data_IF_957166709622
#
_entry.id   IF_957166709622
#
_cell.length_a   1.000
_cell.length_b   1.000
_cell.length_c   1.000
_cell.angle_alpha   90.00
_cell.angle_beta   90.00
_cell.angle_gamma   90.00
#
_symmetry.space_group_name_H-M   'P 1'
#
loop_
_entity.id
_entity.type
_entity.pdbx_description
1 polymer ?
#
# COMPACT_ATOMS: atom_id res chain seq x y z
N UNK A 1 -45.27 48.75 14.88
CA UNK A 1 -44.04 48.63 14.57
C UNK A 1 -43.21 49.68 13.60
N UNK A 2 -43.91 50.34 12.84
CA UNK A 2 -43.39 51.87 11.78
C UNK A 2 -42.88 52.78 13.08
N UNK A 3 -43.25 53.10 14.40
CA UNK A 3 -43.19 54.40 14.79
C UNK A 3 -41.73 54.88 15.06
N UNK A 4 -41.24 53.08 15.47
CA UNK A 4 -39.61 53.71 16.03
C UNK A 4 -38.38 53.25 15.30
N UNK A 5 -38.75 52.85 14.03
CA UNK A 5 -37.60 52.38 12.67
C UNK A 5 -36.42 51.84 13.51
N UNK A 6 -37.17 50.45 14.37
CA UNK A 6 -35.76 49.72 15.08
C UNK A 6 -35.44 48.92 14.08
N UNK A 7 -35.77 48.84 13.07
CA UNK A 7 -35.30 47.85 11.85
C UNK A 7 -33.86 48.76 11.24
N UNK A 8 -34.17 50.06 11.15
CA UNK A 8 -32.73 50.59 11.07
C UNK A 8 -31.93 51.47 11.85
N UNK A 9 -31.96 51.23 13.17
CA UNK A 9 -31.60 51.69 14.43
C UNK A 9 -30.68 50.03 14.18
N UNK A 10 -31.27 49.01 14.30
CA UNK A 10 -30.23 47.86 14.35
C UNK A 10 -29.08 47.86 13.11
N UNK A 11 -30.13 48.19 11.86
CA UNK A 11 -28.90 48.13 10.26
C UNK A 11 -28.09 48.98 10.62
N UNK A 12 -27.94 50.50 11.51
CA UNK A 12 -26.86 51.22 12.02
C UNK A 12 -25.73 50.47 12.99
N UNK A 13 -26.27 49.59 13.85
CA UNK A 13 -25.19 48.83 14.50
C UNK A 13 -24.44 48.03 14.13
N UNK A 14 -25.18 47.30 13.16
CA UNK A 14 -25.00 46.14 12.59
C UNK A 14 -23.39 46.67 11.35
N UNK A 15 -23.82 47.93 10.86
CA UNK A 15 -22.97 48.48 9.92
C UNK A 15 -21.83 49.03 10.71
N UNK A 16 -22.38 49.44 12.05
CA UNK A 16 -21.14 50.37 13.29
C UNK A 16 -20.19 48.94 13.08
N UNK A 17 -20.55 47.88 13.63
CA UNK A 17 -20.19 46.78 13.67
C UNK A 17 -19.15 46.71 13.00
N UNK A 18 -19.87 46.22 11.80
CA UNK A 18 -19.12 45.43 10.63
C UNK A 18 -18.16 46.53 10.28
N UNK A 19 -17.98 47.79 10.63
CA UNK A 19 -16.88 48.68 9.99
C UNK A 19 -15.77 48.69 11.02
N UNK A 20 -16.67 48.44 12.78
CA UNK A 20 -15.28 48.42 13.70
C UNK A 20 -14.57 47.12 13.30
N UNK A 21 -15.51 45.78 13.07
CA UNK A 21 -14.94 44.19 13.40
C UNK A 21 -14.83 43.75 12.21
N UNK A 22 -15.72 43.89 11.45
CA UNK A 22 -15.54 42.90 9.70
C UNK A 22 -14.51 42.32 9.20
N UNK A 23 -12.96 43.06 9.06
CA UNK A 23 -11.99 42.82 8.88
C UNK A 23 -11.27 41.86 9.44
N UNK A 24 -11.65 41.62 10.65
CA UNK A 24 -11.41 40.50 11.85
C UNK A 24 -12.36 38.87 11.77
N UNK A 25 -13.61 39.15 11.25
CA UNK A 25 -14.37 37.99 11.26
C UNK A 25 -13.76 36.72 10.53
N UNK A 26 -12.98 36.99 9.54
CA UNK A 26 -12.19 35.95 8.71
C UNK A 26 -11.30 35.31 9.68
N UNK A 27 -10.54 36.55 10.04
CA UNK A 27 -9.62 35.86 11.25
C UNK A 27 -9.71 34.97 12.68
N UNK A 28 -10.78 35.54 12.85
CA UNK A 28 -11.47 34.53 13.65
C UNK A 28 -12.10 33.07 13.62
N UNK A 29 -12.85 33.35 12.27
CA UNK A 29 -13.01 32.39 11.64
C UNK A 29 -12.18 31.23 11.64
N UNK A 30 -10.92 31.90 11.04
CA UNK A 30 -10.05 30.31 10.73
C UNK A 30 -9.10 29.99 12.45
N UNK A 31 -9.00 30.86 13.00
CA UNK A 31 -8.22 30.71 14.43
C UNK A 31 -9.45 29.53 15.23
N UNK A 32 -10.42 29.72 15.04
CA UNK A 32 -11.66 28.28 15.22
C UNK A 32 -11.57 27.41 14.80
N UNK A 33 -11.36 27.60 13.69
CA UNK A 33 -11.13 26.28 12.65
C UNK A 33 -9.71 25.44 12.75
N UNK A 34 -8.78 26.46 13.55
CA UNK A 34 -7.34 25.58 13.82
C UNK A 34 -7.53 25.01 15.02
N UNK A 35 -8.34 25.35 16.10
CA UNK A 35 -9.01 24.89 17.69
C UNK A 35 -9.39 23.27 17.15
N UNK A 36 -10.72 23.61 16.08
CA UNK A 36 -11.37 22.59 15.74
C UNK A 36 -10.49 21.34 15.45
N UNK A 37 -9.64 21.43 14.42
CA UNK A 37 -8.83 20.95 13.89
C UNK A 37 -7.85 19.98 14.53
N UNK A 38 -6.91 21.35 15.52
CA UNK A 38 -5.92 20.42 16.97
C UNK A 38 -6.70 19.82 17.61
N UNK A 39 -7.93 19.68 18.03
CA UNK A 39 -9.32 19.22 18.81
C UNK A 39 -9.59 17.69 18.20
N UNK A 40 -9.60 17.90 16.62
CA UNK A 40 -10.05 16.37 16.14
C UNK A 40 -8.58 15.25 16.14
N UNK A 41 -7.61 16.02 15.64
CA UNK A 41 -6.66 14.91 16.01
C UNK A 41 -6.33 14.50 17.24
N UNK A 42 -6.95 15.52 18.27
CA UNK A 42 -6.47 14.93 20.03
C UNK A 42 -7.55 13.77 20.02
N UNK A 43 -8.70 13.85 19.64
CA UNK A 43 -9.32 13.01 19.66
C UNK A 43 -9.04 11.54 19.18
N UNK A 44 -8.70 11.69 17.80
CA UNK A 44 -8.26 10.71 17.40
C UNK A 44 -6.68 9.78 17.91
N UNK A 45 -6.44 10.76 19.26
CA UNK A 45 -5.48 10.49 19.60
C UNK A 45 -5.81 9.42 21.07
N UNK A 46 -6.69 9.71 21.50
CA UNK A 46 -7.67 9.83 22.74
C UNK A 46 -8.31 8.42 22.58
N UNK A 47 -9.04 8.03 21.11
CA UNK A 47 -10.05 6.77 20.94
C UNK A 47 -8.67 6.24 20.58
N UNK A 48 -7.45 6.02 20.19
CA UNK A 48 -6.31 5.30 19.72
C UNK A 48 -5.18 5.10 20.82
N UNK A 49 -5.29 5.15 21.79
CA UNK A 49 -4.26 5.08 22.80
C UNK A 49 -2.76 4.58 22.34
N UNK A 50 -2.67 4.04 21.90
CA UNK A 50 -1.78 2.98 21.26
C UNK A 50 -1.12 3.29 19.94
N UNK A 51 -1.76 4.59 19.73
CA UNK A 51 -1.08 5.41 18.16
C UNK A 51 -0.36 6.40 18.83
N UNK A 52 0.80 6.83 17.98
CA UNK A 52 1.62 7.60 18.43
C UNK A 52 1.37 9.12 17.45
N UNK A 53 2.43 10.05 17.78
CA UNK A 53 2.69 11.30 17.02
C UNK A 53 4.09 10.56 16.60
N UNK A 54 4.41 10.73 15.14
CA UNK A 54 5.49 10.53 14.48
C UNK A 54 6.90 11.13 14.72
N UNK A 55 8.12 11.24 14.31
CA UNK A 55 8.92 12.33 14.41
C UNK A 55 9.76 12.46 13.07
N UNK A 56 9.93 13.27 13.00
CA UNK A 56 10.27 14.19 11.64
C UNK A 56 12.01 13.84 11.54
N UNK A 57 12.15 13.08 10.46
CA UNK A 57 13.05 12.28 10.33
C UNK A 57 14.15 13.58 9.14
N UNK A 58 15.66 13.71 9.18
CA UNK A 58 16.11 14.40 8.14
C UNK A 58 15.80 14.07 6.93
N UNK A 59 15.96 15.06 5.85
CA UNK A 59 16.10 14.62 4.17
C UNK A 59 16.58 13.10 3.40
N UNK A 60 17.72 12.46 4.01
CA UNK A 60 19.24 11.52 3.87
C UNK A 60 18.15 10.41 4.66
N UNK A 61 17.09 10.71 5.48
CA UNK A 61 16.53 8.99 6.32
C UNK A 61 15.75 8.58 5.33
N UNK A 62 15.52 7.46 5.25
CA UNK A 62 14.25 6.99 5.15
C UNK A 62 13.46 6.61 6.35
N UNK A 63 12.25 5.64 5.69
CA UNK A 63 11.02 5.60 6.78
C UNK A 63 11.39 4.36 7.38
N UNK A 64 11.19 4.55 9.26
CA UNK A 64 11.12 3.54 10.02
C UNK A 64 9.93 3.18 10.73
N UNK A 65 9.43 2.29 11.02
CA UNK A 65 7.47 2.12 11.60
C UNK A 65 7.60 0.92 12.45
N UNK A 66 7.04 1.16 13.54
CA UNK A 66 7.44 0.04 14.77
C UNK A 66 5.40 -0.79 15.06
N UNK A 67 5.23 -1.32 14.66
CA UNK A 67 3.89 -2.24 14.50
C UNK A 67 2.97 -1.36 13.70
N UNK A 68 3.41 -1.19 12.78
CA UNK A 68 2.71 -0.33 11.58
C UNK A 68 1.29 -0.85 11.26
N UNK A 69 -0.19 -0.19 11.89
CA UNK A 69 -1.49 -0.83 11.14
C UNK A 69 -2.29 -0.01 9.97
N UNK A 70 -3.08 -0.48 9.66
CA UNK A 70 -3.77 0.16 8.63
C UNK A 70 -5.01 1.18 9.48
N UNK A 71 -5.21 2.16 9.42
CA UNK A 71 -5.94 3.14 10.52
C UNK A 71 -7.59 2.92 9.87
N UNK A 72 -7.89 2.66 8.94
CA UNK A 72 -9.19 2.05 9.17
C UNK A 72 -9.92 0.41 8.80
N UNK A 73 -9.13 -0.02 9.24
CA UNK A 73 -8.95 -1.53 9.70
C UNK A 73 -9.15 -1.54 10.96
N UNK A 74 -10.40 -2.47 11.56
CA UNK A 74 -10.39 -2.41 12.68
C UNK A 74 -9.70 -3.27 13.45
N UNK A 75 -9.01 -2.78 14.76
CA UNK A 75 -8.17 -3.69 15.63
C UNK A 75 -7.84 -4.66 15.60
N UNK A 76 -8.97 -5.74 15.86
CA UNK A 76 -8.15 -7.20 15.71
C UNK A 76 -8.23 -7.91 14.40
N UNK A 77 -8.38 -6.79 13.01
CA UNK A 77 -8.14 -7.08 11.81
C UNK A 77 -6.99 -6.58 11.09
N UNK A 78 -6.76 -5.53 11.94
CA UNK A 78 -5.57 -5.15 11.34
C UNK A 78 -4.06 -5.62 12.28
N UNK A 79 -3.50 -6.47 11.51
CA UNK A 79 -1.93 -7.24 12.08
C UNK A 79 -0.90 -5.87 12.10
N UNK A 80 -0.16 -5.60 13.32
CA UNK A 80 1.05 -5.02 12.62
C UNK A 80 2.34 -5.55 12.21
N UNK A 81 2.37 -4.40 11.32
CA UNK A 81 3.76 -4.75 11.19
C UNK A 81 4.96 -3.81 11.22
N UNK A 82 6.43 -3.81 11.31
CA UNK A 82 7.43 -3.23 11.32
C UNK A 82 7.89 -3.24 10.01
N UNK A 83 7.99 -1.79 9.60
CA UNK A 83 9.04 -1.74 8.60
C UNK A 83 9.70 -1.02 8.35
N UNK A 84 11.06 -1.05 7.54
CA UNK A 84 12.28 0.02 7.46
C UNK A 84 12.29 0.01 5.81
N UNK A 85 12.75 1.18 5.46
CA UNK A 85 12.94 1.84 4.41
C UNK A 85 14.32 2.37 4.94
N UNK A 86 15.88 2.18 4.66
CA UNK A 86 16.80 2.85 4.92
C UNK A 86 17.00 4.12 4.78
N UNK A 87 16.81 4.74 3.59
CA UNK A 87 17.34 6.21 3.08
C UNK A 87 16.48 6.33 1.88
N UNK A 88 16.41 7.45 1.33
CA UNK A 88 16.25 7.97 -0.23
C UNK A 88 16.52 7.00 -1.06
N UNK A 89 16.04 6.71 -2.51
CA UNK A 89 16.62 6.06 -3.51
C UNK A 89 16.62 4.83 -3.49
N UNK A 90 15.90 4.08 -1.74
CA UNK A 90 15.49 2.77 -1.48
C UNK A 90 14.38 2.25 -1.67
N UNK A 91 13.66 1.35 -2.05
CA UNK A 91 12.58 0.46 -2.01
C UNK A 91 12.35 -0.39 -1.34
N UNK A 92 11.15 -0.96 -0.63
CA UNK A 92 10.85 -2.50 -0.08
C UNK A 92 10.12 -3.05 -1.75
N UNK A 93 10.91 -4.60 -1.55
CA UNK A 93 10.27 -5.04 -2.62
C UNK A 93 9.21 -5.92 -2.18
N UNK A 94 8.03 -6.24 -1.81
CA UNK A 94 6.92 -6.57 -0.96
C UNK A 94 6.48 -8.04 -2.06
N UNK A 95 7.03 -9.58 -1.62
CA UNK A 95 6.66 -10.22 -2.11
C UNK A 95 5.44 -10.97 -1.41
N UNK A 96 4.79 -11.89 -1.95
CA UNK A 96 3.59 -13.02 -1.39
C UNK A 96 2.48 -13.24 -2.27
N UNK A 97 1.51 -14.07 -1.78
CA UNK A 97 0.69 -14.61 -2.73
C UNK A 97 -0.22 -13.46 -2.99
N UNK A 98 -1.74 -14.07 -3.85
CA UNK A 98 -2.84 -12.80 -3.95
C UNK A 98 -3.31 -13.51 -2.46
N UNK A 99 -4.05 -11.92 -2.10
CA UNK A 99 -4.63 -12.03 -0.61
C UNK A 99 -3.53 -11.96 0.65
N UNK A 100 -2.54 -12.27 0.70
CA UNK A 100 -1.30 -12.56 1.47
C UNK A 100 -1.75 -10.82 2.75
N UNK A 101 -1.94 -9.67 1.98
CA UNK A 101 -2.12 -8.22 2.83
C UNK A 101 -1.14 -7.56 2.25
N UNK A 102 -0.35 -7.75 0.84
CA UNK A 102 0.64 -6.61 0.23
C UNK A 102 0.05 -5.09 0.12
N UNK A 103 -1.25 -4.92 -0.63
CA UNK A 103 -2.00 -3.79 -0.97
C UNK A 103 -2.18 -3.48 0.06
N UNK A 104 -2.52 -4.07 1.67
CA UNK A 104 -2.92 -3.32 2.80
C UNK A 104 -1.62 -2.61 3.52
N UNK A 105 -0.75 -3.49 3.47
CA UNK A 105 0.67 -3.31 4.16
C UNK A 105 0.39 -1.55 3.30
N UNK A 106 0.96 -1.71 1.58
CA UNK A 106 1.25 -0.56 1.08
C UNK A 106 0.24 1.15 1.26
N UNK A 107 -0.98 0.51 1.81
CA UNK A 107 -1.95 1.75 2.23
C UNK A 107 -2.33 2.05 3.26
N UNK A 108 -1.46 1.05 4.14
CA UNK A 108 -0.91 1.73 5.73
C UNK A 108 0.13 2.28 5.53
N UNK A 109 0.78 2.53 5.10
CA UNK A 109 2.21 3.01 5.17
C UNK A 109 1.37 4.57 4.17
N UNK A 110 0.97 4.49 3.33
CA UNK A 110 0.55 5.27 2.91
C UNK A 110 -0.41 6.71 3.78
N UNK A 111 -1.47 6.06 4.06
CA UNK A 111 -2.57 6.71 4.87
C UNK A 111 -1.92 6.83 5.95
N UNK A 112 -0.73 6.31 6.76
CA UNK A 112 0.12 6.86 8.11
C UNK A 112 0.83 8.02 7.59
N UNK A 113 1.47 8.10 6.58
CA UNK A 113 2.29 9.26 6.07
C UNK A 113 1.29 10.74 5.96
N UNK A 114 0.34 10.09 5.56
CA UNK A 114 -0.79 11.10 5.35
C UNK A 114 -0.83 11.86 6.47
N UNK A 115 -1.52 10.80 7.49
CA UNK A 115 -1.96 11.92 8.87
C UNK A 115 -0.55 12.27 9.69
N UNK A 116 0.73 11.68 9.54
CA UNK A 116 1.54 12.24 10.02
C UNK A 116 2.06 13.65 9.59
N UNK A 117 1.84 13.90 8.07
CA UNK A 117 2.21 15.04 7.35
C UNK A 117 0.81 15.80 7.24
N UNK A 118 -0.09 15.75 8.25
CA UNK A 118 -1.44 16.58 8.82
C UNK A 118 -1.06 16.95 10.18
N UNK A 119 0.18 16.11 11.27
CA UNK A 119 0.58 16.80 12.27
C UNK A 119 -0.22 15.74 13.02
N UNK A 120 -1.06 14.73 12.66
CA UNK A 120 -2.02 13.90 13.71
C UNK A 120 -1.24 12.51 14.10
N UNK A 121 -1.69 12.13 14.95
CA UNK A 121 -1.13 10.86 15.03
C UNK A 121 -1.35 8.96 14.31
N UNK A 122 -0.33 8.73 14.33
CA UNK A 122 -0.10 7.52 13.30
C UNK A 122 -0.78 6.28 14.26
N UNK A 123 -1.39 5.18 13.43
CA UNK A 123 -1.68 3.97 13.59
C UNK A 123 -0.20 2.98 13.76
N UNK A 124 0.51 3.49 14.89
CA UNK A 124 1.90 2.64 14.90
C UNK A 124 2.25 3.03 16.17
N UNK A 125 3.08 1.98 17.00
CA UNK A 125 4.08 2.14 18.25
C UNK A 125 4.60 3.57 17.63
N UNK A 126 5.57 2.90 17.17
CA UNK A 126 6.89 4.19 16.91
C UNK A 126 6.82 4.54 15.04
N UNK A 127 6.62 5.79 15.23
CA UNK A 127 6.76 5.96 13.09
C UNK A 127 8.10 7.02 13.52
N UNK A 128 8.92 7.28 12.02
CA UNK A 128 10.00 8.12 12.00
C UNK A 128 10.08 8.04 10.29
N UNK A 129 9.83 9.36 9.51
CA UNK A 129 9.84 9.77 8.22
C UNK A 129 9.95 10.80 8.22
N UNK A 130 11.05 11.14 6.95
CA UNK A 130 10.38 12.70 6.00
C UNK A 130 9.50 13.12 6.10
N UNK A 131 9.33 14.17 5.76
CA UNK A 131 8.03 15.33 5.20
C UNK A 131 8.07 14.72 3.72
N UNK A 132 7.78 13.45 3.32
CA UNK A 132 7.46 13.28 1.74
C UNK A 132 6.34 12.78 1.65
N UNK A 133 6.17 13.17 0.12
CA UNK A 133 4.72 13.62 -0.37
C UNK A 133 4.25 11.90 -0.59
N UNK A 134 2.73 10.95 -0.76
CA UNK A 134 2.34 10.07 -0.93
C UNK A 134 1.73 10.26 -2.52
N UNK A 135 2.51 8.89 -3.51
CA UNK A 135 2.43 9.15 -5.23
C UNK A 135 2.34 7.58 -4.90
N UNK A 136 0.84 7.03 -5.70
CA UNK A 136 0.48 5.59 -5.94
C UNK A 136 0.23 5.43 -7.37
N UNK A 137 0.96 4.00 -7.64
CA UNK A 137 0.06 3.30 -8.50
C UNK A 137 -0.63 1.98 -7.74
N UNK A 138 -1.69 2.38 -7.21
CA UNK A 138 -2.22 1.09 -7.28
C UNK A 138 -3.79 1.06 -7.79
N UNK A 139 -4.01 -0.23 -7.65
CA UNK A 139 -5.92 -0.80 -8.74
C UNK A 139 -6.83 0.04 -7.44
N UNK A 140 -7.90 0.35 -8.38
CA UNK A 140 -9.24 0.77 -7.62
C UNK A 140 -9.77 -0.48 -8.77
N UNK A 141 -10.66 -1.22 -8.03
CA UNK A 141 -11.18 -2.09 -8.61
C UNK A 141 -11.91 -1.82 -9.36
N UNK A 142 -12.11 -3.19 -10.52
CA UNK A 142 -12.75 -3.56 -12.15
C UNK A 142 -13.64 -2.33 -13.21
N UNK A 143 -12.85 -2.24 -14.23
CA UNK A 143 -13.76 -2.81 -14.93
C UNK A 143 -12.72 -3.44 -15.89
N UNK A 144 -13.37 -4.60 -16.60
CA UNK A 144 -13.04 -5.32 -17.58
C UNK A 144 -13.20 -5.12 -18.59
N UNK A 145 -13.02 -3.91 -19.39
CA UNK A 145 -12.96 -3.05 -20.41
C UNK A 145 -12.40 -2.65 -21.57
N UNK A 146 -11.58 -3.30 -22.00
CA UNK A 146 -10.68 -2.97 -23.43
C UNK A 146 -9.12 -3.00 -23.12
N UNK A 147 -8.64 -3.60 -23.23
CA UNK A 147 -6.90 -3.86 -23.52
C UNK A 147 -5.78 -3.03 -23.05
N UNK A 148 -5.90 -2.47 -24.48
CA UNK A 148 -4.84 -1.03 -24.73
C UNK A 148 -4.77 0.12 -24.18
N UNK A 149 -6.43 0.60 -23.68
CA UNK A 149 -6.59 1.60 -23.53
C UNK A 149 -5.90 1.55 -21.72
N UNK A 150 -6.32 0.47 -21.03
CA UNK A 150 -5.63 -0.08 -19.85
C UNK A 150 -4.32 0.13 -19.49
N UNK A 151 -3.68 -0.70 -20.23
CA UNK A 151 -2.30 -0.58 -20.56
C UNK A 151 -1.76 0.96 -20.46
N UNK A 152 -2.35 1.68 -21.50
CA UNK A 152 -1.66 3.11 -21.91
C UNK A 152 -1.87 3.85 -20.57
N UNK A 153 -3.23 4.05 -20.04
CA UNK A 153 -3.27 4.72 -18.60
C UNK A 153 -2.68 4.29 -17.40
N UNK A 154 -2.24 2.88 -17.31
CA UNK A 154 -1.51 2.30 -16.38
C UNK A 154 -0.01 3.43 -16.25
N UNK A 155 0.65 3.11 -17.98
CA UNK A 155 1.85 3.72 -17.92
C UNK A 155 1.90 5.24 -18.18
N UNK A 156 0.59 5.58 -17.90
CA UNK A 156 0.26 7.32 -17.62
C UNK A 156 0.57 7.67 -16.17
N UNK A 157 -0.13 6.91 -15.65
CA UNK A 157 -0.06 6.90 -14.19
C UNK A 157 1.26 6.67 -13.53
N UNK A 158 1.94 5.42 -14.13
CA UNK A 158 3.55 5.22 -13.71
C UNK A 158 4.37 6.49 -14.02
N UNK A 159 4.35 7.60 -15.15
CA UNK A 159 4.71 8.30 -15.80
C UNK A 159 4.72 9.43 -14.69
N UNK A 160 3.07 9.60 -14.37
CA UNK A 160 3.08 10.52 -13.25
C UNK A 160 3.52 10.71 -12.09
N UNK A 161 3.69 9.84 -11.77
CA UNK A 161 4.41 8.80 -10.13
C UNK A 161 5.92 9.48 -10.72
N UNK A 162 6.57 8.95 -11.78
CA UNK A 162 8.16 9.48 -12.07
C UNK A 162 7.98 10.56 -11.73
N UNK A 163 7.53 11.70 -12.42
CA UNK A 163 7.41 12.99 -12.83
C UNK A 163 7.15 13.60 -11.27
N UNK A 164 6.42 13.09 -10.51
CA UNK A 164 6.33 13.77 -9.33
C UNK A 164 7.26 13.24 -8.44
N UNK A 165 8.19 12.33 -8.56
CA UNK A 165 9.00 11.78 -7.69
C UNK A 165 10.44 12.53 -8.12
N UNK A 166 10.34 13.70 -9.19
CA UNK A 166 11.80 14.18 -10.24
C UNK A 166 11.39 15.58 -9.45
N UNK A 167 9.93 15.84 -9.20
CA UNK A 167 9.78 17.46 -8.74
C UNK A 167 10.31 17.52 -6.87
N UNK A 168 10.55 16.44 -6.01
CA UNK A 168 11.06 16.47 -5.12
C UNK A 168 10.78 14.87 -3.92
N UNK A 169 10.87 15.47 -2.88
CA UNK A 169 11.17 13.92 -2.27
C UNK A 169 9.48 13.19 -1.67
N UNK A 170 9.66 11.76 -2.54
CA UNK A 170 8.69 11.20 -2.44
C UNK A 170 8.45 9.98 -1.64
N UNK A 171 7.20 9.44 -1.47
CA UNK A 171 6.64 8.29 -0.94
C UNK A 171 6.37 7.88 -2.42
N UNK A 172 6.72 6.81 -2.85
CA UNK A 172 6.05 6.07 -3.92
C UNK A 172 5.73 4.58 -3.02
N UNK A 173 4.25 4.32 -3.54
CA UNK A 173 3.59 2.99 -3.12
C UNK A 173 2.74 2.34 -4.57
N UNK A 174 3.42 1.44 -5.53
CA UNK A 174 3.21 0.60 -6.79
C UNK A 174 2.73 -0.84 -6.13
N UNK A 175 1.38 -0.98 -6.54
CA UNK A 175 0.51 -2.65 -5.92
C UNK A 175 0.51 -3.34 -7.51
N UNK A 176 1.50 -3.82 -7.32
CA UNK A 176 1.21 -5.05 -8.79
C UNK A 176 1.16 -4.03 -10.08
N UNK A 177 1.89 -3.15 -10.75
CA UNK A 177 2.40 -2.34 -11.73
C UNK A 177 2.49 -3.43 -13.27
N UNK A 178 1.76 -2.44 -13.98
CA UNK A 178 1.96 -3.34 -15.69
C UNK A 178 1.35 -4.88 -15.41
N UNK A 179 0.60 -5.59 -15.17
CA UNK A 179 -0.44 -6.95 -15.23
C UNK A 179 -1.02 -6.75 -16.69
N UNK A 180 -0.75 -7.63 -17.58
CA UNK A 180 -1.54 -7.77 -18.57
C UNK A 180 -1.09 -8.23 -19.96
N UNK A 181 -0.11 -7.84 -20.13
CA UNK A 181 1.03 -7.98 -21.32
C UNK A 181 2.13 -9.50 -21.31
N UNK A 182 2.86 -9.43 -22.23
CA UNK A 182 3.80 -10.15 -22.41
C UNK A 182 4.26 -10.69 -21.16
N UNK A 183 5.46 -11.09 -20.63
CA UNK A 183 5.71 -11.49 -19.81
C UNK A 183 7.12 -11.01 -19.52
N UNK A 184 8.01 -10.85 -20.48
CA UNK A 184 9.58 -10.47 -20.69
C UNK A 184 9.02 -9.12 -20.66
N UNK A 185 8.17 -8.25 -21.59
CA UNK A 185 8.02 -7.28 -21.99
C UNK A 185 8.14 -6.28 -20.61
N UNK A 186 6.72 -6.55 -20.16
CA UNK A 186 6.22 -6.63 -18.55
C UNK A 186 7.85 -5.96 -17.37
N UNK A 187 8.69 -7.07 -17.03
CA UNK A 187 9.65 -7.30 -16.74
C UNK A 187 10.56 -5.79 -17.08
N UNK A 188 10.86 -5.65 -18.07
CA UNK A 188 11.55 -4.58 -18.74
C UNK A 188 11.28 -3.23 -18.39
N UNK A 189 10.17 -3.13 -18.66
CA UNK A 189 9.20 -1.72 -18.12
C UNK A 189 9.19 -1.55 -16.64
N UNK A 190 8.58 -2.48 -15.92
CA UNK A 190 8.61 -2.86 -14.43
C UNK A 190 10.17 -1.80 -13.98
N UNK A 191 11.46 -2.87 -14.34
CA UNK A 191 12.63 -2.74 -14.18
C UNK A 191 12.83 -0.77 -14.33
N UNK A 192 12.81 -0.48 -15.82
CA UNK A 192 13.00 0.89 -16.21
C UNK A 192 12.35 1.74 -15.00
N UNK A 193 11.07 1.75 -14.93
CA UNK A 193 10.29 2.43 -13.91
C UNK A 193 10.85 2.60 -12.66
N UNK A 194 10.97 1.42 -12.23
CA UNK A 194 12.29 1.40 -10.54
C UNK A 194 13.22 1.97 -10.83
N UNK A 195 14.16 1.90 -12.15
CA UNK A 195 15.24 2.60 -11.85
C UNK A 195 15.47 3.78 -12.19
N UNK A 196 13.89 4.87 -12.68
CA UNK A 196 14.05 6.15 -12.68
C UNK A 196 13.24 6.39 -10.84
N UNK A 197 12.47 5.99 -10.29
CA UNK A 197 12.37 6.19 -9.32
C UNK A 197 13.77 6.00 -8.44
N UNK A 198 14.38 4.83 -7.85
CA UNK A 198 15.49 5.30 -7.43
C UNK A 198 16.73 6.02 -7.90
N UNK A 199 16.42 6.52 -9.12
CA UNK A 199 17.37 7.98 -9.51
C UNK A 199 16.95 8.86 -9.16
N UNK A 200 15.41 9.15 -9.11
CA UNK A 200 14.78 10.53 -8.19
C UNK A 200 14.98 10.82 -6.91
N UNK A 201 15.53 9.27 -5.64
CA UNK A 201 15.83 9.98 -4.51
C UNK A 201 14.61 9.05 -3.91
N UNK A 202 13.25 8.60 -4.60
CA UNK A 202 12.05 7.91 -3.98
C UNK A 202 12.20 6.97 -2.98
N UNK A 203 11.43 7.00 -1.92
CA UNK A 203 11.38 6.01 -0.58
C UNK A 203 10.52 5.30 -0.90
N UNK A 204 9.88 4.14 -0.53
CA UNK A 204 8.40 3.52 -0.32
C UNK A 204 8.73 1.92 -0.50
N UNK A 205 7.42 1.17 -0.97
CA UNK A 205 7.10 0.29 -1.32
C UNK A 205 6.83 -0.36 -2.63
N UNK A 206 7.04 -1.41 -3.65
CA UNK A 206 6.37 -1.74 -4.44
C UNK A 206 5.86 -3.48 -4.34
N UNK A 207 4.83 -3.28 -4.41
CA UNK A 207 4.34 -4.85 -4.64
C UNK A 207 4.38 -6.06 -5.21
N UNK A 208 4.92 -7.33 -5.66
CA UNK A 208 4.81 -7.87 -6.56
C UNK A 208 5.17 -9.34 -6.70
N UNK A 209 4.24 -10.34 -8.13
CA UNK A 209 4.69 -11.43 -7.65
C UNK A 209 6.20 -12.00 -8.56
N UNK A 210 6.69 -11.23 -9.60
CA UNK A 210 7.78 -11.54 -9.91
C UNK A 210 9.13 -11.18 -9.13
N UNK A 211 9.59 -12.49 -8.55
CA UNK A 211 10.83 -12.36 -7.35
C UNK A 211 12.18 -12.33 -7.91
N UNK A 212 11.83 -12.30 -9.32
CA UNK A 212 13.41 -11.87 -10.51
C UNK A 212 13.65 -10.31 -10.29
N UNK A 213 12.79 -9.59 -10.01
CA UNK A 213 13.06 -8.02 -9.57
C UNK A 213 13.78 -7.24 -8.75
N UNK A 214 13.61 -8.49 -7.26
CA UNK A 214 14.62 -8.42 -6.34
C UNK A 214 16.40 -8.72 -6.60
N UNK A 215 16.30 -9.49 -7.98
CA UNK A 215 17.59 -10.14 -8.18
C UNK A 215 18.09 -9.34 -9.23
N UNK A 216 17.17 -8.46 -9.74
CA UNK A 216 17.97 -7.24 -11.57
C UNK A 216 19.14 -6.32 -10.74
N UNK A 217 20.29 -6.57 -11.50
CA UNK A 217 21.67 -6.17 -11.35
C UNK A 217 21.50 -4.46 -11.23
N UNK A 218 20.89 -3.73 -11.45
CA UNK A 218 20.18 -2.82 -11.53
C UNK A 218 19.34 -2.28 -10.30
N UNK A 219 18.98 -2.72 -9.52
CA UNK A 219 17.91 -2.96 -8.38
C UNK A 219 18.41 -3.10 -7.39
N UNK A 220 19.00 -4.41 -7.07
CA UNK A 220 19.59 -5.60 -5.80
C UNK A 220 20.17 -4.62 -4.87
N UNK A 221 20.80 -3.55 -5.24
CA UNK A 221 21.43 -2.87 -3.36
C UNK A 221 20.36 -1.70 -3.44
N UNK A 222 19.38 -1.49 -3.87
CA UNK A 222 18.75 -0.53 -3.52
C UNK A 222 17.10 -1.35 -3.07
N UNK A 223 16.45 -2.10 -3.71
CA UNK A 223 16.06 -3.00 -3.32
C UNK A 223 15.67 -4.22 -1.53
N UNK A 224 15.05 -3.44 -0.96
CA UNK A 224 14.82 -4.10 0.26
C UNK A 224 13.84 -5.47 0.39
N UNK A 225 14.36 -6.11 -0.48
CA UNK A 225 13.46 -7.67 -0.20
C UNK A 225 12.78 -8.16 1.12
N UNK A 226 11.37 -8.19 1.48
CA UNK A 226 10.61 -8.13 2.62
C UNK A 226 9.54 -9.62 2.01
N UNK A 227 8.68 -9.80 2.56
CA UNK A 227 7.58 -11.08 2.13
C UNK A 227 6.41 -11.11 3.27
N UNK A 228 5.12 -11.30 2.58
CA UNK A 228 4.44 -12.15 3.92
C UNK A 228 4.21 -13.93 3.50
N UNK A 229 3.92 -14.38 3.92
CA UNK A 229 3.19 -15.65 3.83
C UNK A 229 1.96 -16.59 4.06
N UNK A 230 1.78 -17.25 3.36
CA UNK A 230 0.51 -18.25 3.40
C UNK A 230 0.70 -19.45 4.21
N UNK A 231 0.07 -20.21 5.22
CA UNK A 231 0.17 -21.09 5.97
C UNK A 231 -0.84 -22.25 5.50
N UNK A 232 -1.12 -23.30 5.48
CA UNK A 232 -2.23 -24.04 5.74
C UNK A 232 -2.50 -24.66 6.87
N UNK A 233 -3.41 -24.61 7.11
CA UNK A 233 -4.42 -24.87 8.52
C UNK A 233 -5.16 -26.01 8.28
N UNK A 234 -5.12 -26.95 9.20
CA UNK A 234 -6.34 -27.58 9.04
C UNK A 234 -7.85 -27.71 10.00
N UNK A 235 -8.92 -27.06 9.44
CA UNK A 235 -9.79 -26.49 10.29
C UNK A 235 -11.31 -27.41 10.18
N UNK A 236 -11.76 -28.38 10.92
CA UNK A 236 -12.86 -29.43 10.94
C UNK A 236 -12.62 -30.24 9.83
N UNK A 237 -11.44 -30.30 9.84
CA UNK A 237 -10.45 -31.93 9.41
C UNK A 237 -10.27 -31.84 7.68
N UNK A 238 -10.79 -30.23 6.95
CA UNK A 238 -10.68 -29.47 5.40
C UNK A 238 -9.42 -28.70 6.27
N UNK A 239 -8.41 -29.03 5.29
CA UNK A 239 -7.02 -28.02 4.82
C UNK A 239 -7.45 -26.90 4.03
N UNK A 240 -7.15 -25.50 5.04
CA UNK A 240 -8.03 -24.36 4.56
C UNK A 240 -6.48 -23.61 4.29
N UNK A 241 -6.22 -22.56 3.61
CA UNK A 241 -5.19 -21.47 3.15
C UNK A 241 -5.33 -20.49 4.21
N UNK A 242 -4.51 -20.52 5.44
CA UNK A 242 -4.15 -18.60 6.41
C UNK A 242 -3.08 -17.63 5.99
N UNK A 243 -3.60 -16.90 6.27
CA UNK A 243 -2.81 -15.50 5.66
C UNK A 243 -2.77 -15.29 7.19
N UNK A 244 -1.21 -14.79 8.09
CA UNK A 244 -0.89 -14.35 9.06
C UNK A 244 -0.67 -12.63 9.09
N UNK A 245 -0.59 -12.44 7.96
CA UNK A 245 -0.31 -11.10 7.21
C UNK A 245 0.78 -10.45 8.12
N UNK A 246 2.15 -11.35 8.30
CA UNK A 246 3.30 -10.53 8.75
C UNK A 246 4.09 -10.48 7.88
N UNK A 247 5.25 -9.40 7.68
CA UNK A 247 6.12 -9.01 7.22
C UNK A 247 7.05 -9.43 7.71
N UNK A 248 7.98 -10.59 6.81
CA UNK A 248 9.03 -10.90 6.96
C UNK A 248 10.25 -10.54 6.48
N UNK A 249 11.68 -10.59 6.59
CA UNK A 249 12.62 -10.41 5.44
C UNK A 249 13.03 -11.32 4.77
N UNK A 250 13.68 -10.69 3.37
CA UNK A 250 14.13 -11.69 2.12
C UNK A 250 12.63 -12.09 1.30
N UNK A 251 13.58 -12.69 0.56
CA UNK A 251 12.02 -13.17 -0.50
C UNK A 251 11.39 -13.99 -0.35
N UNK A 252 10.19 -14.05 -0.86
CA UNK A 252 9.00 -15.07 -0.60
C UNK A 252 9.93 -16.63 -1.03
N UNK A 253 9.46 -17.68 -0.26
CA UNK A 253 10.32 -18.93 -0.12
C UNK A 253 8.72 -19.94 -0.24
N UNK A 254 7.83 -19.87 -0.87
CA UNK A 254 7.03 -20.64 -0.67
C UNK A 254 6.87 -21.23 -2.13
N UNK A 255 6.70 -22.40 -2.43
CA UNK A 255 6.10 -23.10 -3.87
C UNK A 255 4.61 -23.22 -3.32
N UNK A 256 3.56 -22.64 -2.31
CA UNK A 256 2.38 -22.88 -2.32
C UNK A 256 1.49 -22.93 -3.45
N UNK A 257 1.72 -22.07 -4.29
CA UNK A 257 1.01 -22.68 -5.16
C UNK A 257 0.58 -23.93 -6.00
N UNK A 258 1.61 -24.81 -5.55
CA UNK A 258 1.41 -26.27 -5.87
C UNK A 258 0.30 -26.61 -4.93
N UNK A 259 0.23 -26.55 -3.80
CA UNK A 259 -0.18 -26.63 -2.65
C UNK A 259 -2.45 -26.27 -2.39
N UNK A 260 -1.85 -24.70 -2.72
CA UNK A 260 -2.95 -24.54 -3.32
C UNK A 260 -3.72 -25.13 -4.53
N UNK A 261 -3.15 -25.92 -5.64
CA UNK A 261 -3.68 -26.13 -6.51
C UNK A 261 -4.00 -27.88 -5.90
N UNK A 262 -3.55 -28.17 -5.27
CA UNK A 262 -4.18 -29.37 -4.59
C UNK A 262 -5.44 -29.06 -3.66
N UNK A 263 -5.56 -28.43 -2.73
CA UNK A 263 -6.36 -27.72 -2.26
C UNK A 263 -7.89 -27.26 -2.81
N UNK A 264 -7.35 -27.03 -3.87
CA UNK A 264 -9.19 -26.40 -4.32
C UNK A 264 -8.87 -27.81 -6.03
N UNK A 265 -8.52 -28.36 -5.38
CA UNK A 265 -9.14 -30.08 -6.28
C UNK A 265 -7.94 -29.96 -7.78
N UNK A 266 -7.34 -29.45 -7.93
CA UNK A 266 -6.73 -29.51 -9.23
C UNK A 266 -4.98 -30.25 -9.09
N UNK A 267 -5.32 -31.29 -8.30
CA UNK A 267 -3.97 -31.97 -7.70
C UNK A 267 -3.53 -32.66 -8.90
N UNK A 268 -1.85 -32.49 -8.94
CA UNK A 268 -0.96 -33.21 -10.66
C UNK A 268 -1.84 -33.61 -11.39
N UNK A 269 -1.77 -33.45 -12.86
CA UNK A 269 -2.04 -34.14 -14.13
C UNK A 269 -0.82 -35.42 -14.23
N UNK A 270 -1.69 -36.75 -13.83
CA UNK A 270 -0.90 -37.89 -13.63
C UNK A 270 -1.26 -39.26 -12.81
N UNK A 271 -2.07 -39.16 -12.98
CA UNK A 271 -2.73 -40.69 -12.62
C UNK A 271 -3.80 -41.33 -13.48
N UNK A 272 -3.58 -41.01 -14.62
CA UNK A 272 -4.37 -41.30 -16.23
C UNK A 272 -3.06 -41.58 -17.11
N UNK A 273 -3.22 -42.63 -17.82
CA UNK A 273 -2.51 -42.95 -18.95
C UNK A 273 -0.67 -43.15 -17.97
N UNK A 274 -0.96 -44.08 -17.96
CA UNK A 274 0.83 -45.44 -17.44
C UNK A 274 0.37 -46.85 -19.06
N UNK A 275 1.42 -46.25 -19.83
CA UNK A 275 0.89 -47.04 -20.69
C UNK A 275 1.64 -48.79 -20.28
N UNK A 276 0.62 -49.98 -19.98
CA UNK A 276 0.74 -50.82 -19.90
C UNK A 276 2.32 -51.51 -20.34
N UNK A 277 3.34 -52.15 -19.60
CA UNK A 277 4.56 -52.50 -20.14
C UNK A 277 3.84 -53.88 -20.77
N UNK A 278 4.30 -53.67 -22.44
CA UNK A 278 4.58 -55.16 -22.60
C UNK A 278 4.81 -56.36 -22.52
N UNK A 279 3.95 -57.14 -21.47
CA UNK A 279 4.67 -58.61 -21.40
C UNK A 279 4.35 -59.37 -22.37
N UNK A 280 5.37 -59.61 -22.96
CA UNK A 280 5.76 -60.38 -24.09
C UNK A 280 6.12 -62.22 -23.23
N UNK A 281 5.53 -63.39 -22.63
CA UNK A 281 5.73 -63.92 -22.35
C UNK A 281 4.70 -65.13 -23.34
N UNK A 282 5.07 -65.89 -23.91
CA UNK A 282 4.62 -67.24 -24.75
C UNK A 282 4.66 -68.20 -23.86
N UNK A 283 3.76 -69.33 -23.75
CA UNK A 283 3.74 -70.71 -23.90
C UNK A 283 2.42 -71.36 -24.33
N UNK A 284 2.60 -72.79 -24.57
CA UNK A 284 1.61 -73.37 -25.82
C UNK A 284 0.10 -73.63 -25.81
N UNK A 285 -0.28 -73.93 -26.80
CA UNK A 285 -1.71 -74.79 -26.77
C UNK A 285 -1.83 -75.95 -26.48
N UNK A 286 -3.24 -76.31 -26.10
CA UNK A 286 -3.27 -78.03 -26.06
C UNK A 286 -4.26 -77.88 -24.64
N UNK A 287 -5.14 -78.93 -25.11
CA UNK A 287 -6.07 -79.34 -26.00
C UNK A 287 -7.73 -78.78 -26.14
#
# INVERSE_FOLDING_TARGET
MALFCWDAHHLARIEAWREEHGSRVAEWARLVGEVELLAALAVLRHDHPDWTFGDEAGPQAGIRATEVRHPLLAPHEAVPNDVEVPEPGALLLVTGSNMSGKSTLLRALGANQILFLAGGPVAASEWTAPPVRPWTAMRIRDSLTRGVSFFLAELQRLRAVVDGAREGPTLVLLDEILQGTNTAERRIAARMVLEHLLEAGAIGAVSTHDLTLGREPSLESRMVEVHLREDVQEVDGQRTLHFDHRLRPGPATSKNALLLMELVGLGRPGDADDPTPDRAEGAPPQP
#
